data_IF_055538605502
#
_entry.id   IF_055538605502
#
_cell.length_a   1.000
_cell.length_b   1.000
_cell.length_c   1.000
_cell.angle_alpha   90.00
_cell.angle_beta   90.00
_cell.angle_gamma   90.00
#
_symmetry.space_group_name_H-M   'P 1'
#
loop_
_entity.id
_entity.type
_entity.pdbx_description
1 polymer ?
#
# COMPACT_ATOMS: atom_id res chain seq x y z
N UNK A 1 0.78 16.18 9.87
CA UNK A 1 0.57 15.79 10.34
C UNK A 1 0.42 15.77 12.00
N UNK A 2 -0.37 15.73 13.22
CA UNK A 2 -0.36 16.15 14.06
C UNK A 2 0.49 15.07 15.04
N UNK A 3 0.97 15.90 15.68
CA UNK A 3 2.08 14.80 16.92
C UNK A 3 1.77 14.39 17.81
N UNK A 4 0.58 15.32 18.39
CA UNK A 4 -0.03 14.59 19.65
C UNK A 4 -1.05 13.46 19.19
N UNK A 5 -1.84 13.44 17.97
CA UNK A 5 -2.92 12.46 17.66
C UNK A 5 -2.32 11.47 16.88
N UNK A 6 -1.28 11.75 16.53
CA UNK A 6 -0.08 10.23 16.05
C UNK A 6 -0.03 9.71 17.10
N UNK A 7 0.86 10.10 18.47
CA UNK A 7 1.21 9.55 19.56
C UNK A 7 0.03 8.69 19.90
N UNK A 8 -0.79 9.24 20.50
CA UNK A 8 -2.54 8.48 21.02
C UNK A 8 -2.57 7.21 20.14
N UNK A 9 -2.40 7.34 18.65
CA UNK A 9 -2.90 6.25 17.15
C UNK A 9 -1.95 5.24 17.68
N UNK A 10 -0.25 5.49 18.16
CA UNK A 10 0.64 4.75 17.78
C UNK A 10 0.72 3.80 19.42
N UNK A 11 0.51 4.63 20.24
CA UNK A 11 0.48 4.05 21.81
C UNK A 11 -1.00 3.57 21.90
N UNK A 12 -1.82 2.99 20.88
CA UNK A 12 -3.34 2.66 21.23
C UNK A 12 -2.70 0.89 20.45
N UNK A 13 -2.30 0.91 19.61
CA UNK A 13 -1.62 -0.77 19.32
C UNK A 13 -0.50 -0.71 19.42
N UNK A 14 0.68 -0.46 19.34
CA UNK A 14 2.15 -0.33 19.60
C UNK A 14 2.49 -0.53 20.99
N UNK A 15 3.54 -1.13 21.84
CA UNK A 15 4.27 -0.86 22.45
C UNK A 15 5.90 -0.97 22.83
N UNK A 16 6.70 -0.67 23.20
CA UNK A 16 8.10 -1.24 22.75
C UNK A 16 8.35 -2.58 22.71
N UNK A 17 7.61 -3.66 23.30
CA UNK A 17 7.25 -5.15 23.47
C UNK A 17 6.56 -5.42 22.10
N UNK A 18 6.25 -4.71 21.23
CA UNK A 18 5.32 -4.87 19.92
C UNK A 18 4.01 -4.53 19.79
N UNK A 19 2.78 -5.40 19.31
CA UNK A 19 1.62 -5.09 19.43
C UNK A 19 1.64 -5.31 20.90
N UNK A 20 0.11 -4.18 21.54
CA UNK A 20 -0.76 -4.61 22.72
C UNK A 20 -1.67 -5.86 22.37
N UNK A 21 -1.78 -6.55 23.37
CA UNK A 21 -2.64 -7.67 23.69
C UNK A 21 -3.84 -7.42 23.98
N UNK A 22 -4.00 -5.79 24.99
CA UNK A 22 -5.08 -5.71 25.14
C UNK A 22 -5.23 -3.52 25.03
N UNK A 23 -6.12 -3.22 24.24
CA UNK A 23 -7.06 -2.24 23.30
C UNK A 23 -7.59 -1.38 24.42
N UNK A 24 -7.15 -0.03 24.53
CA UNK A 24 -8.01 0.67 25.66
C UNK A 24 -9.52 0.78 24.80
N UNK A 25 -10.36 1.29 25.62
CA UNK A 25 -11.57 1.36 24.72
C UNK A 25 -11.33 2.54 23.81
N UNK A 26 -12.12 2.47 22.70
CA UNK A 26 -12.12 3.89 21.92
C UNK A 26 -13.01 4.93 22.49
N UNK A 27 -12.53 5.29 23.56
CA UNK A 27 -13.25 6.83 23.55
C UNK A 27 -12.76 7.68 25.19
N UNK A 28 -13.31 8.52 25.20
CA UNK A 28 -12.74 9.64 26.17
C UNK A 28 -11.58 10.76 25.30
N UNK A 29 -10.67 11.88 26.17
CA UNK A 29 -10.41 12.98 25.44
C UNK A 29 -9.13 12.91 24.56
N UNK A 30 -8.50 12.18 24.82
CA UNK A 30 -7.04 11.55 23.90
C UNK A 30 -7.84 10.93 22.08
N UNK A 31 -8.75 10.19 22.62
CA UNK A 31 -9.53 9.47 21.65
C UNK A 31 -10.47 10.55 20.16
N UNK A 32 -11.04 11.32 21.11
CA UNK A 32 -11.80 12.46 20.49
C UNK A 32 -11.06 13.86 19.91
N UNK A 33 -9.66 13.79 20.66
CA UNK A 33 -8.65 14.43 20.03
C UNK A 33 -8.05 14.04 19.23
N UNK A 34 -7.34 12.40 18.96
CA UNK A 34 -7.10 12.17 17.78
C UNK A 34 -8.21 11.94 16.50
N UNK A 35 -9.40 11.94 16.81
CA UNK A 35 -10.51 11.88 16.02
C UNK A 35 -10.26 13.79 15.18
N UNK A 36 -10.37 14.17 16.15
CA UNK A 36 -10.40 15.53 15.19
C UNK A 36 -9.37 16.32 14.55
N UNK A 37 -7.91 15.24 14.30
CA UNK A 37 -7.35 15.70 13.87
C UNK A 37 -7.25 14.64 12.61
N UNK A 38 -8.58 13.82 12.60
CA UNK A 38 -8.32 13.09 11.50
C UNK A 38 -7.38 11.56 11.27
N UNK A 39 -6.86 11.22 12.40
CA UNK A 39 -6.23 9.82 12.61
C UNK A 39 -6.28 9.07 13.37
N UNK A 40 -7.68 9.14 14.34
CA UNK A 40 -9.02 8.17 14.72
C UNK A 40 -10.36 8.18 13.99
N UNK A 41 -10.75 7.38 14.14
CA UNK A 41 -11.94 7.14 13.86
C UNK A 41 -13.10 6.52 14.27
N UNK A 42 -14.13 6.71 14.45
CA UNK A 42 -15.31 5.36 14.73
C UNK A 42 -15.01 4.61 14.23
N UNK A 43 -15.72 3.10 14.30
CA UNK A 43 -15.99 2.11 13.96
C UNK A 43 -16.76 2.22 12.59
N UNK A 44 -16.51 1.20 11.15
CA UNK A 44 -17.72 1.91 10.32
C UNK A 44 -18.38 0.75 9.72
N UNK A 45 -19.62 0.69 9.82
CA UNK A 45 -20.23 -0.29 8.58
C UNK A 45 -20.56 0.47 7.30
N UNK A 46 -19.98 -0.25 6.31
CA UNK A 46 -20.13 0.15 5.08
C UNK A 46 -20.14 -1.06 3.94
N UNK A 47 -20.87 -1.45 2.84
CA UNK A 47 -21.02 -2.05 1.72
C UNK A 47 -19.82 -2.23 0.58
N UNK A 48 -19.44 -3.31 0.35
CA UNK A 48 -18.69 -3.20 -0.84
C UNK A 48 -19.15 -2.60 -2.04
N UNK A 49 -19.91 -2.45 -2.27
CA UNK A 49 -20.72 -1.29 -3.42
C UNK A 49 -20.37 -0.27 -3.25
N UNK A 50 -20.83 0.47 -1.41
CA UNK A 50 -20.34 1.65 -1.31
C UNK A 50 -18.82 2.07 -1.72
N UNK A 51 -18.16 1.09 -1.23
CA UNK A 51 -16.57 1.37 -1.58
C UNK A 51 -16.44 1.61 -2.73
N UNK A 52 -16.84 0.58 -3.54
CA UNK A 52 -16.31 0.69 -5.39
C UNK A 52 -16.99 2.48 -5.73
N UNK A 53 -18.16 2.47 -5.47
CA UNK A 53 -18.34 3.61 -5.47
C UNK A 53 -17.92 4.91 -5.15
N UNK A 54 -17.50 4.98 -3.73
CA UNK A 54 -16.26 6.22 -3.95
C UNK A 54 -15.14 6.08 -3.89
N UNK A 55 -14.39 4.85 -4.45
CA UNK A 55 -13.35 4.58 -5.19
C UNK A 55 -13.45 5.09 -7.00
N UNK A 56 -14.94 5.11 -7.63
CA UNK A 56 -15.02 5.45 -8.59
C UNK A 56 -14.87 7.30 -8.33
N UNK A 57 -15.56 8.00 -7.10
CA UNK A 57 -15.48 9.39 -7.46
C UNK A 57 -14.10 10.01 -6.89
N UNK A 58 -13.12 8.99 -6.34
CA UNK A 58 -12.00 9.35 -5.96
C UNK A 58 -10.74 9.16 -7.58
N UNK A 59 -11.13 8.54 -8.14
CA UNK A 59 -10.44 8.11 -9.67
C UNK A 59 -10.57 9.28 -10.37
N UNK A 60 -12.31 9.61 -10.55
CA UNK A 60 -12.68 11.46 -11.03
C UNK A 60 -11.53 12.47 -10.99
N UNK A 61 -10.71 12.34 -9.67
CA UNK A 61 -10.17 13.37 -9.39
C UNK A 61 -9.21 13.58 -10.69
N UNK A 62 -8.76 15.04 -11.19
CA UNK A 62 -7.86 15.26 -12.27
C UNK A 62 -6.55 15.22 -11.38
N UNK A 63 -5.24 14.13 -11.74
CA UNK A 63 -4.09 13.97 -11.79
C UNK A 63 -4.08 13.50 -10.45
N UNK A 64 -4.58 12.31 -9.95
CA UNK A 64 -4.65 11.29 -8.66
C UNK A 64 -3.50 10.57 -8.74
N UNK A 65 -3.25 10.03 -10.30
CA UNK A 65 -2.11 9.16 -10.62
C UNK A 65 -0.38 10.09 -10.01
N UNK A 66 -0.25 11.17 -11.06
CA UNK A 66 0.78 11.48 -10.58
C UNK A 66 1.05 12.22 -9.11
N UNK A 67 -0.14 12.75 -8.63
CA UNK A 67 0.04 12.68 -7.25
C UNK A 67 -0.11 12.07 -6.59
N UNK A 68 0.04 10.61 -6.60
CA UNK A 68 0.15 9.04 -6.02
C UNK A 68 1.67 8.79 -6.02
N UNK A 69 2.11 9.04 -7.38
CA UNK A 69 3.43 8.78 -8.04
C UNK A 69 4.42 9.41 -6.78
N UNK A 70 4.29 10.97 -7.31
CA UNK A 70 5.24 11.90 -6.94
C UNK A 70 5.15 11.57 -4.83
N UNK A 71 3.94 11.44 -4.56
CA UNK A 71 3.98 10.62 -3.03
C UNK A 71 4.71 10.02 -2.47
N UNK A 72 4.81 8.84 -3.34
CA UNK A 72 5.29 7.93 -3.05
C UNK A 72 7.09 8.09 -3.63
N UNK A 73 7.38 8.99 -4.01
CA UNK A 73 8.56 8.93 -4.29
C UNK A 73 9.50 10.20 -3.21
N UNK A 74 8.43 11.20 -2.95
CA UNK A 74 8.63 11.87 -1.94
C UNK A 74 8.95 11.10 -0.24
N UNK A 75 8.12 9.82 -0.64
CA UNK A 75 8.28 9.48 0.74
C UNK A 75 9.52 8.87 1.18
N UNK A 76 10.51 8.14 0.09
CA UNK A 76 11.35 7.46 0.41
C UNK A 76 12.86 8.65 1.22
N UNK A 77 12.65 10.03 0.68
CA UNK A 77 13.78 10.08 1.43
C UNK A 77 12.91 10.98 2.11
N UNK A 78 11.99 11.59 2.42
CA UNK A 78 11.20 12.46 3.71
C UNK A 78 11.17 11.51 4.71
N UNK A 79 11.08 10.10 4.34
CA UNK A 79 10.53 9.04 5.56
C UNK A 79 9.10 9.39 5.85
N UNK A 80 8.39 10.07 5.11
CA UNK A 80 6.83 10.31 5.22
C UNK A 80 6.36 9.07 5.20
N UNK A 81 6.60 8.11 5.63
CA UNK A 81 6.09 6.40 5.07
C UNK A 81 4.79 6.23 5.09
N UNK A 82 3.45 6.74 5.58
CA UNK A 82 2.05 7.31 5.12
C UNK A 82 1.70 7.58 4.10
N UNK A 83 2.71 8.05 3.30
CA UNK A 83 2.41 8.77 1.84
C UNK A 83 2.80 7.37 0.76
N UNK A 84 3.55 6.44 1.34
CA UNK A 84 3.32 4.98 0.32
C UNK A 84 2.66 4.15 -0.08
N UNK A 85 1.90 3.96 0.22
CA UNK A 85 0.84 2.67 0.11
C UNK A 85 -0.23 3.39 -1.05
N UNK A 86 -0.51 4.47 -1.47
CA UNK A 86 -1.28 5.40 -1.99
C UNK A 86 -1.46 5.21 -3.23
N UNK A 87 0.40 4.62 -4.07
CA UNK A 87 0.52 3.96 -4.94
C UNK A 87 -0.32 2.88 -5.49
N UNK A 88 0.06 2.07 -4.83
CA UNK A 88 -0.50 0.66 -4.64
C UNK A 88 -2.16 0.51 -5.01
N UNK A 89 -2.76 1.40 -3.99
CA UNK A 89 -3.81 0.89 -3.86
C UNK A 89 -5.07 2.28 -4.92
N UNK A 90 -4.21 3.12 -5.40
CA UNK A 90 -4.28 3.37 -6.89
C UNK A 90 -4.32 2.29 -7.68
N UNK A 91 -3.21 1.88 -7.89
CA UNK A 91 -2.91 0.76 -9.18
C UNK A 91 -3.87 -0.26 -8.75
N UNK A 92 -4.34 -0.56 -7.84
CA UNK A 92 -5.03 -1.84 -7.93
C UNK A 92 -6.66 -1.43 -8.06
N UNK A 93 -7.06 -0.57 -7.84
CA UNK A 93 -8.33 0.28 -7.85
C UNK A 93 -8.73 0.91 -8.99
N UNK A 94 -7.84 1.70 -9.51
CA UNK A 94 -8.57 2.09 -11.02
C UNK A 94 -9.01 1.50 -12.15
N UNK A 95 -8.37 1.00 -12.48
CA UNK A 95 -8.98 -0.38 -13.72
C UNK A 95 -10.06 -1.09 -12.94
N UNK A 96 -10.68 -0.67 -11.89
CA UNK A 96 -12.01 -1.73 -11.46
C UNK A 96 -13.25 -0.52 -11.94
N UNK A 97 -14.09 -1.79 -12.47
CA UNK A 97 -15.16 -0.81 -13.24
C UNK A 97 -16.49 -0.62 -11.82
N UNK A 98 -17.18 0.24 -12.45
CA UNK A 98 -17.99 -0.13 -11.69
C UNK A 98 -19.08 -1.59 -11.64
N UNK A 99 -19.05 -1.81 -10.28
CA UNK A 99 -19.81 -3.35 -10.10
C UNK A 99 -20.74 -3.35 -8.91
N UNK A 100 -21.49 -4.22 -8.43
CA UNK A 100 -21.94 -5.42 -7.38
C UNK A 100 -21.03 -6.19 -7.22
N UNK A 101 -21.01 -6.66 -5.76
CA UNK A 101 -20.11 -7.64 -4.88
C UNK A 101 -21.10 -8.52 -5.89
N UNK A 102 -22.20 -8.96 -6.06
CA UNK A 102 -22.81 -10.47 -6.21
C UNK A 102 -23.06 -10.61 -8.08
N UNK A 103 -22.69 -9.38 -8.57
CA UNK A 103 -22.40 -9.25 -10.08
C UNK A 103 -22.13 -10.59 -10.99
N UNK A 104 -21.24 -10.83 -10.42
CA UNK A 104 -20.28 -11.93 -11.30
C UNK A 104 -19.58 -13.05 -9.85
N UNK A 105 -20.50 -13.58 -9.60
CA UNK A 105 -19.91 -14.64 -8.41
C UNK A 105 -18.61 -15.55 -8.92
N UNK A 106 -17.42 -15.82 -8.29
CA UNK A 106 -16.75 -16.45 -8.31
C UNK A 106 -17.38 -17.87 -7.93
N UNK A 107 -16.90 -19.12 -8.59
CA UNK A 107 -16.67 -20.34 -8.06
C UNK A 107 -15.80 -21.18 -7.43
N UNK A 108 -14.71 -20.56 -7.68
CA UNK A 108 -13.47 -20.93 -7.25
C UNK A 108 -12.79 -19.28 -6.62
N UNK A 109 -13.15 -18.97 -5.64
CA UNK A 109 -12.39 -17.58 -5.18
C UNK A 109 -11.18 -17.59 -4.44
N UNK A 110 -10.17 -17.05 -4.96
CA UNK A 110 -9.03 -16.70 -4.83
C UNK A 110 -8.32 -15.76 -3.57
N UNK A 111 -9.35 -14.80 -3.74
CA UNK A 111 -9.28 -13.09 -2.73
C UNK A 111 -10.10 -12.78 -2.68
N UNK A 112 -11.27 -13.03 -3.45
CA UNK A 112 -12.70 -12.28 -2.91
C UNK A 112 -13.77 -12.81 -4.17
N UNK A 113 -14.78 -13.45 -3.32
CA UNK A 113 -16.63 -13.65 -3.71
C UNK A 113 -16.64 -13.11 -4.70
N UNK A 114 -16.49 -11.46 -4.89
CA UNK A 114 -16.67 -11.20 -6.05
C UNK A 114 -15.39 -11.17 -7.13
N UNK A 115 -16.47 -11.27 -8.34
CA UNK A 115 -15.60 -11.86 -10.13
C UNK A 115 -14.58 -10.12 -10.23
N UNK A 116 -14.52 -8.91 -9.99
CA UNK A 116 -14.01 -8.43 -10.29
C UNK A 116 -13.11 -7.73 -9.68
N UNK A 117 -13.22 -7.69 -8.69
CA UNK A 117 -12.16 -7.84 -6.96
C UNK A 117 -10.91 -9.16 -6.98
N UNK A 118 -11.31 -10.27 -7.33
CA UNK A 118 -10.93 -11.59 -6.98
C UNK A 118 -10.07 -11.16 -8.92
N UNK A 119 -10.51 -11.04 -9.47
CA UNK A 119 -9.60 -10.76 -11.09
C UNK A 119 -8.52 -9.69 -10.66
N UNK A 120 -9.16 -8.81 -9.77
CA UNK A 120 -7.69 -7.76 -9.92
C UNK A 120 -7.09 -8.07 -8.63
N UNK A 121 -7.03 -9.28 -7.86
CA UNK A 121 -6.33 -10.00 -6.89
C UNK A 121 -6.85 -9.04 -5.38
N UNK A 122 -8.12 -8.63 -5.37
CA UNK A 122 -8.10 -7.58 -4.11
C UNK A 122 -8.63 -8.49 -3.34
N UNK A 123 -9.24 -8.74 -1.79
CA UNK A 123 -9.37 -8.91 -1.13
C UNK A 123 -10.53 -8.31 -0.58
N UNK A 124 -11.54 -8.59 -1.35
CA UNK A 124 -13.00 -8.19 -0.19
C UNK A 124 -14.36 -9.02 0.47
N UNK A 125 -15.13 -8.20 0.98
CA UNK A 125 -16.08 -8.71 2.00
C UNK A 125 -17.26 -7.74 1.31
N UNK A 126 -18.63 -8.76 1.34
CA UNK A 126 -20.03 -8.31 0.88
C UNK A 126 -20.26 -6.81 1.62
N UNK A 127 -19.58 -6.92 2.73
CA UNK A 127 -20.15 -6.49 4.00
C UNK A 127 -19.37 -6.14 4.88
N UNK A 128 -19.05 -4.69 5.34
CA UNK A 128 -17.86 -4.74 6.34
C UNK A 128 -18.80 -4.06 7.71
N UNK A 129 -18.86 -4.56 9.04
CA UNK A 129 -19.37 -4.41 10.12
C UNK A 129 -19.13 -4.15 11.27
N UNK A 130 -18.51 -2.94 11.39
CA UNK A 130 -17.78 -2.25 12.66
C UNK A 130 -17.15 -2.23 12.86
N UNK A 131 -16.41 -2.09 11.71
CA UNK A 131 -15.16 -2.05 10.85
C UNK A 131 -14.04 -1.25 11.76
N UNK A 132 -12.80 -1.71 12.42
CA UNK A 132 -12.00 -0.49 12.71
C UNK A 132 -11.02 -0.09 12.04
N UNK A 133 -11.13 1.29 11.59
CA UNK A 133 -10.36 1.83 10.40
C UNK A 133 -8.78 2.65 11.51
N UNK A 134 -8.39 2.47 12.53
CA UNK A 134 -7.69 2.87 13.38
C UNK A 134 -6.46 2.16 12.86
N UNK A 135 -6.72 0.52 13.36
CA UNK A 135 -5.67 -0.17 13.26
C UNK A 135 -5.04 -0.27 11.48
N UNK A 136 -6.31 0.16 10.53
CA UNK A 136 -5.62 0.22 9.43
C UNK A 136 -4.55 1.84 8.86
N UNK A 137 -5.22 2.61 9.11
CA UNK A 137 -4.38 3.75 9.81
C UNK A 137 -3.30 4.12 10.48
N UNK A 138 -2.86 3.06 11.32
CA UNK A 138 -1.69 2.50 12.11
C UNK A 138 -0.80 2.49 11.63
N UNK A 139 -0.92 1.04 10.55
CA UNK A 139 -0.23 0.58 9.82
C UNK A 139 0.35 1.26 8.86
N UNK A 140 -0.90 1.97 8.13
CA UNK A 140 -0.38 3.14 7.29
C UNK A 140 1.07 4.16 7.81
N UNK A 141 0.70 4.59 8.78
CA UNK A 141 1.22 5.50 9.53
C UNK A 141 2.61 4.47 10.00
N UNK A 142 2.47 3.26 10.54
CA UNK A 142 3.93 3.09 11.24
C UNK A 142 4.81 2.22 9.76
N UNK A 143 4.32 2.08 8.77
CA UNK A 143 4.81 1.02 7.84
C UNK A 143 4.95 1.61 6.76
N UNK A 144 3.43 2.01 6.30
CA UNK A 144 3.36 2.52 4.65
C UNK A 144 2.92 1.56 4.28
N UNK A 145 1.71 0.60 4.90
CA UNK A 145 0.50 0.07 4.93
C UNK A 145 1.28 -1.45 4.94
N UNK A 146 0.10 -2.24 5.40
CA UNK A 146 -0.23 -3.48 5.55
C UNK A 146 -0.89 -4.42 4.84
N UNK A 147 -1.90 -3.78 4.70
CA UNK A 147 -2.98 -4.69 3.91
C UNK A 147 -3.71 -4.25 2.46
N UNK A 148 -2.48 -4.08 1.84
CA UNK A 148 -2.77 -3.48 0.32
C UNK A 148 -3.30 -3.64 -0.53
N UNK A 149 -3.62 -4.97 -0.65
CA UNK A 149 -4.81 -5.44 -1.41
C UNK A 149 -6.05 -5.45 -0.98
N UNK A 150 -6.27 -5.51 0.67
CA UNK A 150 -7.90 -5.35 0.98
C UNK A 150 -8.76 -3.96 0.56
N UNK A 151 -9.63 -4.34 -0.23
CA UNK A 151 -10.44 -3.32 -0.70
C UNK A 151 -11.20 -2.44 0.42
N UNK A 152 -11.24 -2.28 1.55
CA UNK A 152 -11.41 -1.68 2.62
C UNK A 152 -10.37 -0.37 3.17
N UNK A 153 -8.99 -1.31 2.62
CA UNK A 153 -8.02 -0.67 3.01
C UNK A 153 -7.55 0.61 2.03
N UNK A 154 -7.74 0.15 0.71
CA UNK A 154 -7.45 1.11 -0.78
C UNK A 154 -8.38 1.90 -0.43
N UNK A 155 -9.61 2.18 -0.20
CA UNK A 155 -10.67 3.30 0.28
C UNK A 155 -9.58 4.28 1.26
N UNK A 156 -9.67 3.50 2.41
CA UNK A 156 -9.51 4.24 3.28
C UNK A 156 -8.41 5.37 3.26
N UNK A 157 -6.97 4.75 2.30
CA UNK A 157 -5.77 4.74 2.03
C UNK A 157 -5.67 6.11 1.08
N UNK A 158 -6.73 5.77 -0.51
CA UNK A 158 -6.79 6.98 -1.40
C UNK A 158 -7.90 8.15 -0.68
N UNK A 159 -8.85 7.56 -0.14
CA UNK A 159 -9.71 8.85 1.29
C UNK A 159 -8.83 9.68 1.85
N UNK A 160 -8.26 9.61 2.96
CA UNK A 160 -7.02 10.04 3.64
C UNK A 160 -5.94 10.41 2.57
N UNK A 161 -5.23 10.21 1.80
CA UNK A 161 -4.41 10.64 0.67
C UNK A 161 -5.30 11.79 0.28
N UNK A 162 -6.15 11.74 -0.55
CA UNK A 162 -7.50 12.67 -1.14
C UNK A 162 -6.99 14.63 0.26
N UNK A 163 -6.93 14.32 1.02
CA UNK A 163 -6.91 14.69 2.10
C UNK A 163 -4.96 15.83 2.12
N UNK A 164 -4.30 15.01 1.90
CA UNK A 164 -2.67 15.46 2.10
C UNK A 164 -2.25 16.58 1.20
N UNK A 165 -1.43 17.17 1.76
CA UNK A 165 -0.93 18.48 0.48
C UNK A 165 -0.29 17.81 -0.80
N UNK A 166 -0.24 18.56 -1.49
CA UNK A 166 0.48 18.39 -2.86
C UNK A 166 1.87 18.46 -2.80
N UNK A 167 2.96 17.71 -2.64
CA UNK A 167 4.16 17.17 -2.53
C UNK A 167 4.87 17.73 -4.16
N UNK A 168 5.97 18.01 -3.75
CA UNK A 168 7.10 18.20 -5.20
C UNK A 168 8.10 17.09 -4.57
N UNK A 169 8.57 16.37 -6.18
CA UNK A 169 9.28 15.24 -6.65
C UNK A 169 10.77 16.64 -6.38
N UNK A 170 11.36 15.49 -5.33
CA UNK A 170 12.94 16.52 -5.17
C UNK A 170 14.02 15.63 -5.89
N UNK A 171 15.20 16.26 -6.72
CA UNK A 171 16.32 15.28 -7.16
C UNK A 171 17.06 14.40 -6.16
N UNK A 172 16.51 14.36 -4.63
CA UNK A 172 16.87 13.57 -3.95
C UNK A 172 16.08 12.20 -3.75
N UNK A 173 14.85 12.65 -4.42
CA UNK A 173 14.02 11.34 -4.60
C UNK A 173 13.92 10.82 -5.69
N UNK A 174 14.45 10.95 -6.94
CA UNK A 174 14.73 10.58 -7.91
C UNK A 174 16.41 9.93 -8.39
N UNK A 175 17.05 10.45 -7.06
CA UNK A 175 18.39 9.63 -7.10
C UNK A 175 18.29 8.98 -6.60
N UNK A 176 17.04 8.57 -5.57
CA UNK A 176 16.41 7.21 -5.15
C UNK A 176 16.08 6.25 -5.74
N UNK A 177 15.04 7.15 -6.66
CA UNK A 177 14.39 6.05 -7.55
C UNK A 177 15.30 5.28 -8.63
N UNK A 178 16.55 5.81 -8.72
CA UNK A 178 17.64 5.49 -9.65
C UNK A 178 18.22 3.96 -9.43
N UNK A 179 18.47 4.59 -7.81
CA UNK A 179 19.44 3.44 -7.16
C UNK A 179 18.74 2.53 -7.13
N UNK A 180 17.63 2.76 -6.41
CA UNK A 180 16.50 1.53 -6.59
C UNK A 180 16.63 0.60 -7.99
N UNK A 181 16.09 1.19 -9.05
CA UNK A 181 15.82 0.06 -10.23
C UNK A 181 17.15 -0.06 -10.56
N UNK A 182 18.48 0.38 -10.37
CA UNK A 182 19.98 -0.11 -10.20
C UNK A 182 20.18 -1.34 -9.51
N UNK A 183 20.05 -1.43 -8.36
CA UNK A 183 19.73 -2.62 -7.26
C UNK A 183 19.14 -3.57 -7.90
N UNK A 184 17.81 -3.88 -8.74
CA UNK A 184 16.95 -4.31 -8.87
C UNK A 184 17.93 -4.85 -10.68
N UNK A 185 17.91 -4.53 -11.46
CA UNK A 185 18.84 -4.80 -12.60
C UNK A 185 19.92 -5.42 -12.35
N UNK A 186 20.65 -5.13 -11.01
CA UNK A 186 22.27 -5.81 -11.02
C UNK A 186 21.89 -6.87 -9.82
N UNK A 187 20.56 -7.26 -9.59
CA UNK A 187 20.33 -8.53 -9.13
C UNK A 187 20.77 -9.94 -9.79
N UNK A 188 21.27 -10.93 -9.40
CA UNK A 188 21.48 -12.20 -9.70
C UNK A 188 20.30 -12.85 -10.55
N UNK A 189 20.09 -13.50 -11.26
CA UNK A 189 19.11 -14.36 -11.99
C UNK A 189 18.31 -14.89 -10.70
N UNK A 190 19.14 -15.51 -9.83
CA UNK A 190 18.00 -16.12 -8.64
C UNK A 190 17.66 -15.38 -7.62
N UNK A 191 18.15 -14.06 -7.12
CA UNK A 191 18.02 -13.64 -6.24
C UNK A 191 16.32 -13.33 -6.28
N UNK A 192 15.99 -13.57 -5.03
CA UNK A 192 14.93 -13.52 -4.32
C UNK A 192 14.30 -12.13 -3.64
N UNK A 193 13.32 -11.97 -4.22
CA UNK A 193 12.42 -10.50 -3.08
C UNK A 193 12.95 -9.94 -1.79
N UNK A 194 13.31 -11.10 -0.66
CA UNK A 194 13.76 -11.10 0.25
C UNK A 194 15.59 -10.53 0.22
N UNK A 195 16.30 -11.04 -0.83
CA UNK A 195 18.02 -10.53 -1.61
C UNK A 195 17.50 -8.95 -1.92
N UNK A 196 17.15 -8.69 -2.86
CA UNK A 196 16.89 -7.30 -3.25
C UNK A 196 16.21 -6.15 -2.27
N UNK A 197 15.36 -6.97 -1.03
CA UNK A 197 14.87 -5.66 0.20
C UNK A 197 16.06 -5.33 0.57
N UNK A 198 17.30 -6.38 1.04
CA UNK A 198 18.34 -6.08 1.31
C UNK A 198 19.24 -5.01 0.87
N UNK A 199 19.37 -5.51 -0.36
CA UNK A 199 20.23 -4.20 -1.18
C UNK A 199 19.66 -3.27 -0.93
N UNK A 200 18.32 -2.49 -0.64
CA UNK A 200 17.48 -1.34 -0.50
C UNK A 200 18.06 -0.54 0.64
N UNK A 201 18.42 -1.36 1.76
CA UNK A 201 18.73 -1.01 3.21
C UNK A 201 19.21 0.09 3.24
N UNK A 202 20.50 0.31 2.33
CA UNK A 202 21.19 1.68 2.24
C UNK A 202 20.88 2.57 1.33
N UNK A 203 20.12 1.81 0.14
CA UNK A 203 19.45 2.88 -0.94
C UNK A 203 18.41 4.44 -0.07
N UNK A 204 17.83 3.84 0.79
CA UNK A 204 16.96 4.81 1.14
C UNK A 204 16.68 4.72 3.17
N UNK A 205 16.57 6.03 3.92
CA UNK A 205 16.27 5.31 5.02
C UNK A 205 15.09 4.57 5.39
N UNK A 206 15.34 3.06 5.88
CA UNK A 206 14.18 2.87 5.97
C UNK A 206 14.36 1.09 7.23
N UNK A 207 13.77 1.17 7.75
CA UNK A 207 13.64 -0.27 8.58
C UNK A 207 13.18 -1.56 7.86
N UNK A 208 13.43 -2.48 7.94
CA UNK A 208 13.09 -3.60 7.35
C UNK A 208 11.95 -3.59 7.22
N UNK A 209 10.93 -3.39 7.97
CA UNK A 209 9.01 -4.10 7.36
C UNK A 209 8.66 -2.25 6.44
N UNK A 210 9.39 -1.60 6.85
CA UNK A 210 9.19 -0.50 5.52
C UNK A 210 9.61 -0.70 4.24
N UNK A 211 11.02 -1.51 4.15
CA UNK A 211 11.58 -2.13 2.72
C UNK A 211 10.19 -2.94 2.46
N UNK A 212 10.21 -3.95 3.01
CA UNK A 212 9.02 -5.08 2.83
C UNK A 212 7.63 -4.43 2.33
N UNK A 213 7.45 -3.23 2.77
CA UNK A 213 5.98 -2.44 2.48
C UNK A 213 6.79 -2.09 1.04
N UNK A 214 7.65 -1.33 0.75
CA UNK A 214 7.96 -0.44 -0.51
C UNK A 214 7.81 -2.13 -1.41
N UNK A 215 8.79 -2.66 -1.01
CA UNK A 215 8.61 -4.28 -2.31
C UNK A 215 7.33 -4.33 -2.61
N UNK A 216 6.44 -4.39 -1.63
CA UNK A 216 4.64 -5.10 -2.16
C UNK A 216 3.96 -3.93 -2.63
N UNK A 217 4.40 -3.21 -2.29
CA UNK A 217 3.50 -1.42 -2.96
C UNK A 217 4.61 -1.57 -4.47
N UNK A 218 5.27 -1.59 -5.22
CA UNK A 218 6.19 -1.92 -6.03
C UNK A 218 5.30 -3.14 -7.03
N UNK A 219 5.20 -4.25 -6.03
CA UNK A 219 4.52 -5.81 -6.54
C UNK A 219 3.11 -5.53 -7.09
N UNK A 220 2.53 -4.77 -6.53
CA UNK A 220 1.07 -4.16 -6.34
C UNK A 220 0.93 -3.39 -7.51
N UNK A 221 1.63 -2.21 -7.50
CA UNK A 221 1.77 -1.42 -8.80
C UNK A 221 2.48 -1.82 -9.94
N UNK A 222 2.65 -3.52 -9.89
CA UNK A 222 3.12 -3.97 -11.37
C UNK A 222 4.83 -3.59 -11.60
N UNK A 223 5.27 -2.87 -11.01
CA UNK A 223 7.02 -2.62 -11.58
C UNK A 223 7.52 -4.13 -11.15
N UNK A 224 6.87 -4.77 -9.47
CA UNK A 224 8.04 -6.05 -9.63
C UNK A 224 6.76 -7.18 -9.74
N UNK A 225 6.76 -7.97 -11.25
CA UNK A 225 6.01 -8.97 -11.65
C UNK A 225 6.65 -9.86 -11.64
N UNK A 226 6.53 -11.20 -11.59
CA UNK A 226 7.07 -12.62 -11.89
C UNK A 226 6.90 -12.78 -13.78
N UNK A 227 8.17 -12.97 -14.38
CA UNK A 227 7.83 -13.05 -15.73
C UNK A 227 7.17 -14.71 -16.29
N UNK A 228 7.16 -14.65 -17.70
CA UNK A 228 6.83 -16.01 -18.27
C UNK A 228 8.33 -16.58 -17.83
N UNK A 229 9.07 -16.52 -17.43
CA UNK A 229 10.39 -16.94 -17.31
C UNK A 229 10.43 -18.83 -16.60
N UNK A 230 11.30 -19.73 -16.76
CA UNK A 230 11.01 -20.65 -15.61
C UNK A 230 11.55 -20.50 -14.52
N UNK A 231 10.57 -20.99 -13.27
CA UNK A 231 11.04 -20.09 -12.10
C UNK A 231 12.49 -21.10 -11.63
N UNK A 232 13.51 -20.48 -11.11
CA UNK A 232 14.80 -21.48 -10.99
C UNK A 232 14.72 -21.08 -9.42
N UNK A 233 13.76 -21.12 -8.65
CA UNK A 233 14.56 -21.15 -7.31
C UNK A 233 12.57 -21.97 -7.12
N UNK A 234 13.19 -22.94 -5.70
CA UNK A 234 11.53 -23.31 -5.09
C UNK A 234 11.18 -22.29 -4.04
N UNK A 235 9.67 -22.29 -3.96
CA UNK A 235 9.30 -21.86 -3.20
C UNK A 235 9.75 -21.81 -1.46
N UNK A 236 10.14 -20.73 -1.42
CA UNK A 236 11.28 -20.23 0.15
C UNK A 236 9.97 -19.59 1.10
N UNK A 237 10.63 -19.90 2.20
CA UNK A 237 9.91 -19.11 3.10
C UNK A 237 10.39 -17.81 3.46
N UNK A 238 9.03 -16.66 2.80
CA UNK A 238 9.08 -15.52 2.67
C UNK A 238 7.36 -15.09 3.18
N UNK A 239 7.48 -13.85 3.92
CA UNK A 239 6.59 -13.30 3.65
C UNK A 239 5.74 -12.03 2.84
N UNK A 240 6.13 -12.16 2.03
CA UNK A 240 5.38 -11.32 0.88
C UNK A 240 4.44 -11.89 -0.05
N UNK A 241 3.53 -11.40 -0.29
CA UNK A 241 2.47 -11.30 -0.93
C UNK A 241 2.56 -11.33 -2.50
N UNK A 242 2.93 -9.88 -3.01
CA UNK A 242 2.42 -9.47 -4.17
C UNK A 242 3.83 -9.84 -5.20
N UNK A 243 5.22 -9.85 -4.37
CA UNK A 243 6.45 -10.19 -4.85
C UNK A 243 7.26 -11.35 -4.73
N UNK A 244 6.17 -12.32 -3.60
CA UNK A 244 6.51 -13.79 -3.43
C UNK A 244 7.44 -14.62 -4.29
N UNK A 245 6.60 -14.64 -5.68
CA UNK A 245 7.18 -15.62 -6.89
C UNK A 245 8.22 -14.49 -7.86
N UNK A 246 8.74 -13.72 -7.44
CA UNK A 246 9.42 -12.65 -7.92
C UNK A 246 11.13 -13.38 -7.47
N UNK A 247 11.87 -13.38 -8.92
CA UNK A 247 13.36 -13.43 -9.29
C UNK A 247 13.93 -12.54 -10.00
N UNK A 248 15.25 -12.14 -9.62
CA UNK A 248 16.26 -11.77 -10.10
C UNK A 248 16.09 -11.32 -11.90
N UNK A 249 15.94 -12.55 -12.39
CA UNK A 249 15.74 -12.39 -13.66
C UNK A 249 14.46 -11.98 -14.55
N UNK A 250 13.03 -11.30 -13.45
CA UNK A 250 11.77 -10.56 -13.88
C UNK A 250 12.18 -9.21 -14.26
N UNK A 251 13.44 -9.02 -13.33
CA UNK A 251 14.09 -7.39 -13.66
C UNK A 251 12.38 -6.21 -12.65
N UNK A 252 12.40 -5.60 -13.27
CA UNK A 252 11.10 -4.60 -13.05
C UNK A 252 10.57 -4.06 -14.49
N UNK A 253 9.39 -3.83 -14.35
CA UNK A 253 8.99 -3.96 -15.81
C UNK A 253 8.67 -2.31 -16.49
N UNK A 254 8.94 -1.62 -17.56
CA UNK A 254 10.08 -0.49 -18.17
C UNK A 254 8.17 0.11 -18.38
N UNK A 255 7.48 -0.53 -18.85
CA UNK A 255 6.52 0.30 -18.76
C UNK A 255 5.44 0.72 -17.83
N UNK A 256 5.73 -0.21 -16.71
CA UNK A 256 5.02 0.61 -15.51
C UNK A 256 5.82 1.23 -14.93
N UNK A 257 7.19 1.51 -14.81
CA UNK A 257 7.79 2.47 -14.69
C UNK A 257 7.67 4.08 -15.49
N UNK A 258 7.54 3.65 -17.04
CA UNK A 258 6.94 4.83 -17.48
C UNK A 258 5.60 5.26 -17.50
N UNK A 259 4.56 4.54 -16.50
CA UNK A 259 3.27 4.56 -16.84
C UNK A 259 3.60 5.43 -15.31
N UNK A 260 4.18 5.25 -14.37
CA UNK A 260 4.11 6.13 -13.11
C UNK A 260 4.72 7.28 -12.58
N UNK A 261 6.01 6.54 -13.45
CA UNK A 261 7.42 7.69 -12.61
C UNK A 261 7.92 8.76 -14.13
N UNK A 262 6.82 8.60 -15.57
CA UNK A 262 7.89 8.38 -16.71
C UNK A 262 7.97 10.49 -16.28
N UNK A 263 6.59 11.31 -15.74
CA UNK A 263 6.41 12.36 -15.94
C UNK A 263 7.65 12.87 -15.14
N UNK A 264 8.30 11.90 -14.50
CA UNK A 264 9.76 12.80 -13.47
C UNK A 264 11.31 12.48 -13.51
N UNK A 265 11.01 11.16 -15.03
CA UNK A 265 12.34 10.49 -15.50
C UNK A 265 12.55 11.62 -16.96
#
# INVERSE_FOLDING_TARGET
>A
MDKKAKKILMNTFWSSSGWKQERGSFSGEDFEYAKSKGLMFDPITITHNEIINRLHELHQQKGTKERVAAAFLHSLSTKKVHLRSALSSWALTAGLPLHTYGERPVVLPNYSSCGDCNFNKMMSDKEYVNEDLNVLNFERIKWGGIRLNHLLYCWMDLELFSQEENVQVSDEDLAILHNMLEAVQNCDAQSSARQLEKRWKDVFPSSKNERDVVMEVWGYAGLLVPQDTPRKRQNGNHDFYSVAAWQGDDGYSQEALDYFFGTFL
#
